data_IF_424896703191
#
_entry.id   IF_424896703191
#
_cell.length_a   1.000
_cell.length_b   1.000
_cell.length_c   1.000
_cell.angle_alpha   90.00
_cell.angle_beta   90.00
_cell.angle_gamma   90.00
#
_symmetry.space_group_name_H-M   'P 1'
#
loop_
_entity.id
_entity.type
_entity.pdbx_description
1 polymer ?
#
# COMPACT_ATOMS: atom_id res chain seq x y z
N UNK A 1 18.29 27.78 12.89
CA UNK A 1 17.78 27.72 12.65
C UNK A 1 17.48 27.38 12.90
N UNK A 2 18.02 26.94 12.94
CA UNK A 2 17.33 26.38 12.66
C UNK A 2 17.27 26.15 13.11
N UNK A 3 17.30 25.93 13.34
CA UNK A 3 17.26 25.58 13.00
C UNK A 3 16.42 25.39 12.52
N UNK A 4 16.34 24.89 12.58
CA UNK A 4 15.56 25.06 12.42
C UNK A 4 15.38 24.54 12.46
N UNK A 5 16.03 24.77 11.90
CA UNK A 5 15.30 24.51 11.56
C UNK A 5 15.29 23.54 11.48
N UNK A 6 15.17 23.62 11.25
CA UNK A 6 15.15 22.92 11.57
C UNK A 6 14.95 22.51 11.97
N UNK A 7 14.73 22.72 12.01
CA UNK A 7 13.95 22.26 12.94
C UNK A 7 13.28 22.61 12.95
N UNK A 8 13.30 22.32 12.13
CA UNK A 8 12.63 22.71 11.74
C UNK A 8 11.96 21.85 11.63
N UNK A 9 12.27 21.64 11.38
CA UNK A 9 11.79 22.10 11.74
C UNK A 9 11.38 21.12 11.73
N UNK A 10 11.81 21.10 11.20
CA UNK A 10 12.23 19.69 11.61
C UNK A 10 11.06 19.04 12.25
N UNK A 11 10.75 19.51 12.85
CA UNK A 11 9.84 18.89 14.12
C UNK A 11 8.65 18.59 13.71
N UNK A 12 8.60 19.43 12.85
CA UNK A 12 6.81 18.85 11.82
C UNK A 12 6.55 18.26 11.01
N UNK A 13 7.52 17.75 10.42
CA UNK A 13 7.87 17.36 9.37
C UNK A 13 8.19 15.76 9.81
N UNK A 14 8.85 15.57 10.37
CA UNK A 14 9.60 13.94 10.93
C UNK A 14 8.54 12.69 10.85
N UNK A 15 7.34 13.27 11.17
CA UNK A 15 6.65 12.11 11.91
C UNK A 15 5.36 11.90 10.59
N UNK A 16 5.60 13.15 9.30
CA UNK A 16 4.39 12.78 8.38
C UNK A 16 5.77 11.50 7.32
N UNK A 17 7.33 11.73 7.30
CA UNK A 17 7.88 10.99 7.09
C UNK A 17 8.25 9.51 7.22
N UNK A 18 7.80 9.16 8.57
CA UNK A 18 7.91 8.26 9.45
C UNK A 18 6.55 7.62 9.17
N UNK A 19 5.78 8.23 8.80
CA UNK A 19 3.95 7.58 7.95
C UNK A 19 4.62 7.00 6.48
N UNK A 20 5.06 7.98 5.77
CA UNK A 20 5.46 7.34 5.05
C UNK A 20 6.46 6.28 4.29
N UNK A 21 7.05 6.05 5.70
CA UNK A 21 7.82 4.49 5.20
C UNK A 21 7.65 3.54 5.61
N UNK A 22 6.72 3.52 6.41
CA UNK A 22 6.22 2.99 7.28
C UNK A 22 5.60 1.32 6.51
N UNK A 23 6.06 0.19 7.40
CA UNK A 23 5.86 -1.07 6.98
C UNK A 23 4.48 -1.62 7.13
N UNK A 24 3.36 -1.57 6.46
CA UNK A 24 1.94 -2.40 6.75
C UNK A 24 2.18 -4.12 6.66
N UNK A 25 2.07 -4.81 7.67
CA UNK A 25 2.51 -5.91 8.15
C UNK A 25 1.61 -6.57 8.60
N UNK A 26 0.62 -7.36 7.95
CA UNK A 26 -0.75 -7.96 8.60
C UNK A 26 -0.86 -9.43 8.44
N UNK A 27 -1.87 -9.82 8.93
CA UNK A 27 -2.47 -10.94 8.30
C UNK A 27 -3.66 -10.74 8.22
N UNK A 28 -4.50 -11.18 7.05
CA UNK A 28 -5.96 -10.69 6.97
C UNK A 28 -6.83 -11.59 7.62
N UNK A 29 -7.66 -11.37 8.10
CA UNK A 29 -9.00 -12.21 8.19
C UNK A 29 -10.04 -12.01 7.21
N UNK A 30 -9.98 -11.50 6.46
CA UNK A 30 -10.74 -10.89 5.49
C UNK A 30 -10.47 -10.15 4.15
N UNK A 31 -11.12 -9.81 3.12
CA UNK A 31 -11.07 -8.92 2.21
C UNK A 31 -10.83 -7.93 3.10
N UNK A 32 -9.55 -6.87 2.48
CA UNK A 32 -9.43 -5.59 2.73
C UNK A 32 -9.33 -4.36 2.56
N UNK A 33 -9.38 -3.19 2.62
CA UNK A 33 -9.22 -1.70 1.74
C UNK A 33 -8.37 -0.94 2.45
N UNK A 34 -7.17 -0.97 1.66
CA UNK A 34 -5.74 -0.01 2.06
C UNK A 34 -6.21 1.28 2.33
N UNK A 35 -5.34 1.64 3.02
CA UNK A 35 -6.15 3.14 3.78
C UNK A 35 -4.24 4.08 2.66
N UNK A 36 -4.22 4.95 2.76
CA UNK A 36 -3.49 5.77 2.73
C UNK A 36 -2.68 5.91 3.90
N UNK A 37 -2.65 5.58 5.13
CA UNK A 37 -1.92 5.46 5.95
C UNK A 37 -1.23 4.57 6.61
N UNK A 38 -1.61 3.35 5.41
CA UNK A 38 -1.34 2.26 6.16
C UNK A 38 0.62 1.75 5.51
N UNK A 39 0.74 2.77 5.30
CA UNK A 39 2.21 2.97 4.64
C UNK A 39 2.18 2.99 3.17
N UNK A 40 3.18 2.21 2.50
CA UNK A 40 3.89 2.14 1.00
C UNK A 40 4.09 0.87 0.85
N UNK A 41 4.84 -0.03 1.52
CA UNK A 41 4.94 -1.36 1.48
C UNK A 41 4.23 -2.78 2.38
N UNK A 42 3.12 -2.90 1.66
CA UNK A 42 2.24 -3.66 2.48
C UNK A 42 2.60 -5.27 2.38
N UNK A 43 3.32 -6.01 2.91
CA UNK A 43 3.30 -7.34 3.44
C UNK A 43 2.35 -7.88 4.03
N UNK A 44 1.48 -8.55 3.30
CA UNK A 44 0.06 -9.22 3.98
C UNK A 44 0.21 -11.08 3.52
N UNK A 45 -0.41 -11.00 4.74
CA UNK A 45 -0.65 -13.06 5.06
C UNK A 45 -1.62 -13.24 4.57
N UNK A 46 -2.13 -13.63 3.84
CA UNK A 46 -3.78 -14.35 3.25
C UNK A 46 -4.35 -14.58 4.54
N UNK A 47 -3.88 -15.50 5.00
CA UNK A 47 -4.74 -15.87 6.16
C UNK A 47 -4.94 -17.23 5.53
N UNK A 48 -4.77 -18.01 5.22
CA UNK A 48 -5.41 -18.95 4.77
C UNK A 48 -6.67 -18.97 3.72
N UNK A 49 -6.60 -18.25 2.98
CA UNK A 49 -7.50 -17.99 1.93
C UNK A 49 -7.22 -17.05 0.90
N UNK A 50 -8.52 -17.07 -0.40
CA UNK A 50 -7.78 -16.00 -0.99
C UNK A 50 -8.52 -14.92 -0.83
N UNK A 51 -7.50 -13.53 -1.13
CA UNK A 51 -8.21 -12.29 -0.65
C UNK A 51 -8.50 -11.13 -1.55
N UNK A 52 -9.26 -10.19 -1.51
CA UNK A 52 -9.45 -9.19 -2.38
C UNK A 52 -8.32 -8.00 -1.37
N UNK A 53 -7.62 -7.24 -1.85
CA UNK A 53 -7.02 -5.93 -1.04
C UNK A 53 -7.39 -4.71 -2.37
N UNK A 54 -8.46 -4.21 -1.76
CA UNK A 54 -8.80 -2.76 -2.62
C UNK A 54 -7.67 -1.33 -2.27
N UNK A 55 -7.05 -0.89 -3.24
CA UNK A 55 -6.68 0.24 -3.05
C UNK A 55 -7.64 1.56 -2.50
N UNK A 56 -7.28 2.59 -1.60
CA UNK A 56 -7.96 3.46 -1.47
C UNK A 56 -8.19 3.96 -2.25
N UNK A 57 -8.63 5.35 -2.61
CA UNK A 57 -9.09 6.09 -3.64
C UNK A 57 -7.96 7.06 -4.25
N UNK A 58 -7.67 6.96 -5.39
CA UNK A 58 -6.63 7.87 -6.11
C UNK A 58 -7.40 9.27 -6.15
N UNK A 59 -6.35 10.26 -5.87
CA UNK A 59 -6.72 11.39 -6.13
C UNK A 59 -5.76 12.99 -6.79
N UNK A 60 -5.96 13.68 -6.95
CA UNK A 60 -5.30 14.59 -7.10
C UNK A 60 -3.85 14.80 -6.14
N UNK A 61 -4.18 14.81 -5.16
CA UNK A 61 -3.08 14.53 -4.29
C UNK A 61 -2.42 13.91 -3.98
N UNK A 62 -3.14 12.45 -4.36
CA UNK A 62 -1.87 11.15 -4.34
C UNK A 62 -1.36 10.51 -5.35
N UNK A 63 -1.29 11.25 -6.46
CA UNK A 63 -0.87 11.21 -7.94
C UNK A 63 0.48 11.26 -7.72
N UNK A 64 0.57 10.06 -8.12
CA UNK A 64 2.35 9.65 -8.08
C UNK A 64 3.09 8.89 -6.94
N UNK A 65 2.12 8.61 -6.06
CA UNK A 65 2.06 7.90 -5.28
C UNK A 65 2.43 6.12 -5.16
N UNK A 66 3.49 5.47 -4.59
CA UNK A 66 4.04 4.14 -5.08
C UNK A 66 3.66 3.26 -3.64
N UNK A 67 3.04 2.43 -4.29
CA UNK A 67 2.77 1.20 -3.00
C UNK A 67 3.33 -0.57 -3.89
N UNK A 68 3.75 -0.82 -2.69
CA UNK A 68 4.04 -1.98 -3.35
C UNK A 68 3.44 -2.75 -2.31
N UNK A 69 2.83 -4.13 -2.88
CA UNK A 69 1.83 -5.25 -2.36
C UNK A 69 2.59 -6.35 -2.65
N UNK A 70 2.57 -7.12 -1.46
CA UNK A 70 3.70 -8.38 -1.15
C UNK A 70 2.96 -9.50 -0.77
N UNK A 71 2.58 -10.82 -1.36
CA UNK A 71 1.84 -11.94 -0.26
C UNK A 71 2.52 -12.97 0.38
N UNK A 72 2.68 -12.53 1.52
CA UNK A 72 3.54 -13.47 2.50
C UNK A 72 2.64 -14.77 2.77
N UNK A 73 1.84 -14.97 2.43
CA UNK A 73 0.77 -16.57 2.88
C UNK A 73 1.21 -17.26 2.34
N UNK A 74 0.75 -18.49 2.98
CA UNK A 74 1.10 -19.74 1.91
C UNK A 74 0.08 -20.28 1.10
N UNK A 75 0.53 -21.30 0.91
CA UNK A 75 -0.39 -22.22 -0.17
C UNK A 75 -0.83 -21.68 -1.33
N UNK A 76 -1.94 -22.37 -1.35
CA UNK A 76 -2.48 -21.95 -3.37
C UNK A 76 -3.36 -20.64 -2.78
N UNK A 77 -3.09 -19.67 -1.90
CA UNK A 77 -4.40 -18.65 -1.75
C UNK A 77 -3.50 -17.49 -2.35
N UNK A 78 -4.26 -16.83 -3.46
CA UNK A 78 -4.12 -15.54 -3.69
C UNK A 78 -4.63 -14.18 -3.38
N UNK A 79 -3.58 -13.31 -3.12
CA UNK A 79 -4.34 -12.00 -3.04
C UNK A 79 -4.36 -11.36 -4.77
N UNK A 80 -5.98 -10.66 -4.64
CA UNK A 80 -6.21 -10.17 -5.65
C UNK A 80 -6.36 -8.46 -5.47
N UNK A 81 -5.72 -8.07 -6.13
CA UNK A 81 -5.19 -6.47 -6.05
C UNK A 81 -6.30 -5.93 -7.37
N UNK A 82 -7.10 -4.63 -6.26
CA UNK A 82 -7.40 -4.04 -7.48
C UNK A 82 -7.94 -2.50 -6.78
N UNK A 83 -8.30 -1.60 -7.71
CA UNK A 83 -8.00 -0.25 -7.85
C UNK A 83 -9.90 0.03 -7.09
N UNK A 84 -9.68 1.06 -6.75
CA UNK A 84 -11.27 1.85 -5.88
C UNK A 84 -11.76 1.54 -6.29
N UNK A 85 -12.14 1.28 -8.04
CA UNK A 85 -13.55 0.87 -8.29
C UNK A 85 -13.98 -0.56 -8.86
N UNK A 86 -12.60 -1.28 -8.29
CA UNK A 86 -13.25 -2.68 -7.96
C UNK A 86 -12.71 -3.38 -9.65
N UNK A 87 -11.59 -2.92 -9.97
CA UNK A 87 -10.98 -3.64 -11.06
C UNK A 87 -9.49 -4.18 -10.74
N UNK A 88 -9.70 -5.37 -11.43
CA UNK A 88 -8.30 -6.33 -10.84
C UNK A 88 -7.13 -5.69 -11.07
N UNK A 89 -5.82 -5.44 -10.62
CA UNK A 89 -4.68 -5.06 -11.08
C UNK A 89 -3.74 -6.06 -11.36
N UNK A 90 -3.81 -6.92 -10.59
CA UNK A 90 -2.71 -7.92 -10.24
C UNK A 90 -3.35 -9.12 -9.42
N UNK A 91 -2.65 -10.26 -9.73
CA UNK A 91 -3.44 -11.88 -8.76
C UNK A 91 -2.21 -12.06 -8.28
N UNK A 92 -1.44 -11.95 -7.00
CA UNK A 92 -0.70 -12.12 -6.65
C UNK A 92 -0.73 -13.92 -5.70
N UNK A 93 0.34 -14.54 -6.10
CA UNK A 93 0.67 -16.13 -5.51
C UNK A 93 1.39 -15.84 -4.97
N UNK A 94 1.31 -16.63 -3.72
CA UNK A 94 2.54 -16.91 -2.88
C UNK A 94 3.92 -16.38 -3.09
N UNK A 95 4.70 -15.72 -2.26
CA UNK A 95 5.77 -14.75 -2.75
C UNK A 95 5.63 -13.83 -3.61
N UNK A 96 4.28 -13.69 -4.12
CA UNK A 96 5.22 -12.38 -5.66
C UNK A 96 4.06 -11.03 -4.82
N UNK A 97 4.89 -10.73 -5.46
CA UNK A 97 4.60 -8.93 -5.03
C UNK A 97 4.32 -7.86 -6.52
N UNK A 98 4.10 -6.96 -6.53
CA UNK A 98 4.07 -6.10 -7.70
C UNK A 98 3.72 -4.63 -6.74
N UNK A 99 4.22 -4.09 -7.97
CA UNK A 99 4.09 -2.45 -7.74
C UNK A 99 3.38 -1.78 -8.30
N UNK A 100 2.98 -0.52 -7.48
CA UNK A 100 1.28 0.02 -8.15
C UNK A 100 1.59 1.74 -8.04
N UNK A 101 0.66 2.22 -8.62
CA UNK A 101 0.89 4.12 -8.78
C UNK A 101 -0.46 4.28 -9.16
N UNK A 102 -0.54 5.32 -8.10
CA UNK A 102 -1.68 6.63 -8.60
C UNK A 102 -1.60 7.21 -9.07
N UNK A 103 -2.17 7.38 -10.39
CA UNK A 103 -2.39 8.21 -11.76
C UNK A 103 -3.52 9.79 -11.39
N UNK A 104 -3.83 9.71 -10.05
CA UNK A 104 -4.69 10.64 -9.54
C UNK A 104 -6.28 10.45 -9.92
N UNK A 105 -6.36 9.21 -10.43
CA UNK A 105 -7.71 9.03 -11.09
C UNK A 105 -7.79 7.59 -10.56
N UNK A 106 -7.03 6.51 -11.11
CA UNK A 106 -7.23 5.38 -10.66
C UNK A 106 -6.02 4.58 -10.17
N UNK A 107 -5.38 3.62 -9.39
CA UNK A 107 -3.88 2.98 -9.21
C UNK A 107 -4.05 2.23 -10.62
N UNK A 108 -2.74 1.87 -11.31
CA UNK A 108 -2.48 1.31 -11.81
C UNK A 108 -1.13 0.24 -11.78
N UNK A 109 -1.01 -0.34 -12.24
CA UNK A 109 -0.12 -1.55 -11.93
C UNK A 109 1.69 -1.24 -12.89
N UNK A 110 2.37 -1.09 -12.23
CA UNK A 110 3.68 -0.77 -12.77
C UNK A 110 4.65 -1.29 -12.26
N UNK A 111 4.92 -2.81 -12.22
CA UNK A 111 5.92 -2.98 -11.96
C UNK A 111 5.78 -4.67 -11.17
#
# INVERSE_FOLDING_TARGET
MALEYAQFNAEKIQYPVAEINALDVRTLAGNVTLSERDGRFHVLNNGGSARDVTFFGATPENKGRIDCVYNSGGGANNLVVKDSAGSTLATLAQNASAWFASNGSLHIRVG
#
